data_IF_803400351238
#
_entry.id   IF_803400351238
#
_cell.length_a   1.000
_cell.length_b   1.000
_cell.length_c   1.000
_cell.angle_alpha   90.00
_cell.angle_beta   90.00
_cell.angle_gamma   90.00
#
_symmetry.space_group_name_H-M   'P 1'
#
loop_
_entity.id
_entity.type
_entity.pdbx_description
1 polymer ?
#
# COMPACT_ATOMS: atom_id res chain seq x y z
N UNK A 1 -73.25 30.96 10.00
CA UNK A 1 -73.14 30.21 11.77
C UNK A 1 -72.36 29.09 11.27
N UNK A 2 -70.89 29.38 11.23
CA UNK A 2 -70.31 29.32 12.90
C UNK A 2 -70.80 27.58 13.11
N UNK A 3 -69.95 26.34 13.77
CA UNK A 3 -68.33 26.32 13.82
C UNK A 3 -67.76 25.09 13.60
N UNK A 4 -66.97 24.78 13.16
CA UNK A 4 -65.34 24.71 13.56
C UNK A 4 -65.15 23.79 13.85
N UNK A 5 -64.04 22.84 14.09
CA UNK A 5 -62.90 21.81 14.53
C UNK A 5 -62.29 21.12 14.06
N UNK A 6 -60.77 20.89 14.15
CA UNK A 6 -59.74 20.27 13.63
C UNK A 6 -59.93 18.82 13.64
N UNK A 7 -59.04 18.03 12.65
CA UNK A 7 -57.89 16.54 12.84
C UNK A 7 -57.51 16.64 11.74
N UNK A 8 -56.17 17.09 12.10
CA UNK A 8 -54.86 17.14 11.10
C UNK A 8 -54.33 15.23 10.56
N UNK A 9 -54.46 15.42 9.66
CA UNK A 9 -54.05 14.00 8.92
C UNK A 9 -52.80 14.08 7.86
N UNK A 10 -51.55 14.28 7.70
CA UNK A 10 -50.94 14.51 6.94
C UNK A 10 -50.12 12.99 6.68
N UNK A 11 -50.80 12.75 5.18
CA UNK A 11 -50.44 11.16 4.79
C UNK A 11 -49.34 11.38 4.05
N UNK A 12 -47.92 11.17 4.37
CA UNK A 12 -46.83 11.38 3.82
C UNK A 12 -46.40 11.28 2.74
N UNK A 13 -45.90 12.22 2.42
CA UNK A 13 -45.01 12.50 0.94
C UNK A 13 -44.07 11.45 0.53
N UNK A 14 -44.68 10.56 -0.25
CA UNK A 14 -43.09 10.14 -1.63
C UNK A 14 -41.78 10.64 -1.46
N UNK A 15 -40.59 10.61 -0.51
CA UNK A 15 -39.73 11.27 -0.76
C UNK A 15 -38.83 10.20 -1.52
N UNK A 16 -38.75 10.23 -2.92
CA UNK A 16 -37.95 9.74 -3.83
C UNK A 16 -37.15 9.61 -3.35
N UNK A 17 -36.28 8.23 -3.47
CA UNK A 17 -35.05 7.75 -2.99
C UNK A 17 -33.95 8.71 -4.49
N UNK A 18 -33.54 9.93 -3.83
CA UNK A 18 -32.00 10.29 -4.83
C UNK A 18 -31.20 8.96 -4.56
N UNK A 19 -31.23 8.00 -5.95
CA UNK A 19 -30.51 7.27 -5.77
C UNK A 19 -28.72 8.43 -6.28
N UNK A 20 -27.59 8.17 -5.10
CA UNK A 20 -26.62 8.98 -5.14
C UNK A 20 -26.17 8.40 -6.59
N UNK A 21 -24.82 8.87 -7.86
CA UNK A 21 -24.79 8.19 -8.22
C UNK A 21 -24.21 7.08 -8.37
N UNK A 22 -23.78 6.18 -8.89
CA UNK A 22 -23.65 4.76 -8.90
C UNK A 22 -22.13 5.29 -9.44
N UNK A 23 -21.08 5.45 -8.32
CA UNK A 23 -20.00 5.26 -8.62
C UNK A 23 -19.71 4.09 -9.23
N UNK A 24 -19.55 4.48 -10.84
CA UNK A 24 -18.64 2.64 -11.30
C UNK A 24 -17.26 3.06 -10.88
N UNK A 25 -16.82 1.90 -9.77
CA UNK A 25 -15.31 1.71 -9.01
C UNK A 25 -14.83 0.93 -10.64
N UNK A 26 -13.84 1.75 -11.28
CA UNK A 26 -13.02 0.84 -12.37
C UNK A 26 -11.63 0.84 -11.97
N UNK A 27 -11.21 -0.28 -12.21
CA UNK A 27 -9.88 -0.94 -12.11
C UNK A 27 -9.52 -1.78 -13.04
N UNK A 28 -8.28 -0.68 -13.94
CA UNK A 28 -7.63 -1.12 -14.84
C UNK A 28 -6.22 -2.37 -14.85
N UNK A 29 -6.29 -3.10 -15.13
CA UNK A 29 -5.00 -3.90 -14.84
C UNK A 29 -4.30 -4.09 -16.39
N UNK A 30 -3.27 -3.09 -16.55
CA UNK A 30 -2.63 -3.61 -17.80
C UNK A 30 -1.53 -4.44 -17.35
N UNK A 31 -1.43 -5.56 -17.81
CA UNK A 31 -0.22 -6.44 -18.35
C UNK A 31 0.32 -6.51 -19.58
N UNK A 32 1.48 -6.75 -20.15
CA UNK A 32 2.50 -6.79 -21.19
C UNK A 32 1.82 -6.65 -22.40
N UNK A 33 0.62 -7.82 -22.58
CA UNK A 33 -0.11 -8.38 -23.56
C UNK A 33 -1.37 -8.04 -23.49
N UNK A 34 -1.64 -7.38 -22.88
CA UNK A 34 -3.49 -7.04 -22.54
C UNK A 34 -4.04 -5.74 -21.17
N UNK A 35 -4.64 -4.83 -21.16
CA UNK A 35 -5.18 -4.10 -20.57
C UNK A 35 -6.80 -4.41 -20.54
N UNK A 36 -7.36 -4.80 -19.28
CA UNK A 36 -8.56 -5.50 -18.85
C UNK A 36 -8.90 -4.19 -17.68
N UNK A 37 -10.08 -3.69 -18.17
CA UNK A 37 -10.78 -3.16 -17.64
C UNK A 37 -12.01 -3.66 -16.82
N UNK A 38 -11.75 -3.81 -15.32
CA UNK A 38 -12.45 -4.51 -14.22
C UNK A 38 -13.72 -3.48 -13.79
N UNK A 39 -15.39 -3.71 -14.29
CA UNK A 39 -16.16 -2.00 -13.70
C UNK A 39 -17.28 -3.14 -12.72
N UNK A 40 -18.26 -2.08 -12.34
CA UNK A 40 -19.06 -2.68 -11.91
C UNK A 40 -19.64 -3.37 -10.59
N UNK A 41 -20.11 -4.19 -10.56
CA UNK A 41 -20.67 -5.09 -9.08
C UNK A 41 -19.55 -6.13 -8.98
N UNK A 42 -19.05 -6.52 -9.82
CA UNK A 42 -18.13 -7.52 -9.85
C UNK A 42 -16.85 -7.57 -8.87
N UNK A 43 -16.44 -6.64 -8.45
CA UNK A 43 -15.50 -5.69 -7.41
C UNK A 43 -15.85 -5.92 -6.48
N UNK A 44 -17.03 -5.62 -6.00
CA UNK A 44 -17.50 -5.97 -4.75
C UNK A 44 -17.65 -7.48 -4.32
N UNK A 45 -17.60 -8.38 -5.36
CA UNK A 45 -17.12 -10.21 -5.41
C UNK A 45 -15.77 -10.28 -4.74
N UNK A 46 -14.96 -9.13 -5.08
CA UNK A 46 -13.64 -9.93 -5.18
C UNK A 46 -13.27 -9.87 -4.10
N UNK A 47 -12.94 -11.15 -3.58
CA UNK A 47 -12.60 -11.24 -2.28
C UNK A 47 -10.75 -11.46 -2.22
N UNK A 48 -10.11 -12.06 -3.77
CA UNK A 48 -8.91 -11.96 -3.63
C UNK A 48 -8.07 -11.52 -5.03
N UNK A 49 -7.29 -11.06 -5.02
CA UNK A 49 -6.44 -10.56 -6.51
C UNK A 49 -5.20 -11.19 -6.23
N UNK A 50 -4.71 -12.13 -6.80
CA UNK A 50 -3.73 -12.70 -7.28
C UNK A 50 -2.87 -12.31 -9.03
N UNK A 51 -1.70 -11.50 -8.42
CA UNK A 51 -1.56 -11.11 -9.93
C UNK A 51 0.57 -11.19 -9.67
N UNK A 52 0.82 -12.06 -8.86
CA UNK A 52 1.87 -12.77 -8.84
C UNK A 52 2.67 -13.39 -9.40
N UNK A 53 3.96 -12.95 -9.45
CA UNK A 53 4.60 -14.03 -10.98
C UNK A 53 4.66 -13.76 -12.08
N UNK A 54 4.50 -12.24 -12.11
CA UNK A 54 4.47 -11.96 -12.99
C UNK A 54 5.88 -10.85 -13.84
N UNK A 55 5.73 -10.20 -14.75
CA UNK A 55 6.45 -8.52 -15.30
C UNK A 55 6.01 -7.76 -15.34
N UNK A 56 4.92 -7.25 -14.17
CA UNK A 56 4.20 -6.40 -14.20
C UNK A 56 4.94 -5.09 -14.03
N UNK A 57 4.95 -3.52 -14.88
CA UNK A 57 5.99 -2.63 -14.19
C UNK A 57 5.30 -1.24 -14.26
N UNK A 58 6.38 -0.42 -13.74
CA UNK A 58 5.28 1.22 -12.97
C UNK A 58 4.87 1.09 -11.86
N UNK A 59 4.18 1.94 -11.47
CA UNK A 59 3.49 2.29 -10.06
C UNK A 59 2.02 1.59 -9.96
N UNK A 60 1.88 1.35 -8.84
CA UNK A 60 0.78 0.63 -8.06
C UNK A 60 -0.10 1.78 -7.87
N UNK A 61 -1.23 1.58 -8.91
CA UNK A 61 -2.52 2.47 -8.84
C UNK A 61 -2.88 3.01 -7.91
N UNK A 62 -3.21 3.96 -7.35
CA UNK A 62 -4.00 4.39 -5.61
C UNK A 62 -5.44 3.62 -5.96
N UNK A 63 -5.74 3.86 -7.16
CA UNK A 63 -7.41 3.13 -7.62
C UNK A 63 -7.68 1.77 -6.45
N UNK A 64 -6.43 0.98 -6.94
CA UNK A 64 -6.94 -0.18 -6.03
C UNK A 64 -7.13 -0.20 -4.53
N UNK A 65 -7.09 0.80 -3.92
CA UNK A 65 -7.12 1.35 -2.53
C UNK A 65 -8.59 1.43 -2.23
N UNK A 66 -9.79 1.57 -3.36
CA UNK A 66 -10.52 1.76 -3.40
C UNK A 66 -11.48 0.26 -3.05
N UNK A 67 -11.05 -1.07 -3.50
CA UNK A 67 -11.29 -2.32 -3.55
C UNK A 67 -11.71 -2.69 -1.61
N UNK A 68 -12.91 -2.25 -1.58
CA UNK A 68 -13.22 -2.32 0.19
C UNK A 68 -13.32 -3.60 0.43
N UNK A 69 -13.72 -4.48 0.36
CA UNK A 69 -14.39 -5.77 -0.31
C UNK A 69 -12.90 -6.77 -0.13
N UNK A 70 -11.97 -6.30 -0.99
CA UNK A 70 -10.40 -7.05 -0.88
C UNK A 70 -10.46 -7.91 0.43
N UNK A 71 -9.94 -9.14 0.37
CA UNK A 71 -9.37 -10.10 1.81
C UNK A 71 -8.00 -10.42 1.32
N UNK A 72 -7.65 -10.57 0.23
CA UNK A 72 -6.38 -10.91 -0.27
C UNK A 72 -5.82 -10.11 -1.48
N UNK A 73 -4.43 -9.34 -1.36
CA UNK A 73 -4.22 -9.17 -2.78
C UNK A 73 -2.66 -9.09 -2.77
N UNK A 74 -1.87 -9.91 -3.27
CA UNK A 74 -0.92 -10.54 -3.85
C UNK A 74 -0.33 -10.04 -5.43
N UNK A 75 1.15 -9.10 -5.13
CA UNK A 75 1.28 -8.44 -6.39
C UNK A 75 2.82 -9.00 -6.05
N UNK A 76 3.51 -10.14 -5.21
CA UNK A 76 4.60 -10.22 -5.15
C UNK A 76 5.72 -10.76 -6.90
N UNK A 77 6.37 -10.99 -6.61
CA UNK A 77 7.46 -11.47 -7.83
C UNK A 77 7.03 -10.60 -9.52
N UNK A 78 7.14 -9.39 -9.43
CA UNK A 78 6.91 -8.46 -10.28
C UNK A 78 7.78 -7.52 -10.80
N UNK A 79 7.66 -6.61 -11.67
CA UNK A 79 9.17 -5.42 -11.87
C UNK A 79 8.31 -4.04 -11.12
N UNK A 80 7.39 -3.83 -9.98
CA UNK A 80 6.50 -2.94 -10.16
C UNK A 80 7.75 -1.58 -9.20
N UNK A 81 7.53 -0.39 -9.32
CA UNK A 81 8.15 0.61 -9.12
C UNK A 81 7.55 1.70 -8.49
N UNK A 82 8.22 2.86 -7.75
CA UNK A 82 7.56 4.20 -7.10
C UNK A 82 7.05 3.46 -5.87
N UNK A 83 5.98 4.15 -5.63
CA UNK A 83 6.05 3.83 -3.75
C UNK A 83 4.67 2.93 -3.35
N UNK A 84 4.30 2.82 -2.24
CA UNK A 84 3.30 2.09 -2.01
C UNK A 84 2.08 3.10 -1.57
N UNK A 85 0.71 3.12 -2.41
CA UNK A 85 -0.19 3.85 -1.97
C UNK A 85 -0.55 3.73 -0.88
N UNK A 86 -0.53 5.07 -0.39
CA UNK A 86 -1.14 5.29 1.21
C UNK A 86 -2.86 4.80 1.47
N UNK A 87 -3.37 5.18 0.03
CA UNK A 87 -4.54 4.64 0.19
C UNK A 87 -5.23 3.14 -0.02
N UNK A 88 -3.79 2.40 0.19
CA UNK A 88 -4.28 0.98 0.80
C UNK A 88 -4.72 0.58 2.27
N UNK A 89 -4.78 1.84 3.26
CA UNK A 89 -5.21 1.89 4.41
C UNK A 89 -6.95 2.13 4.32
N UNK A 90 -7.26 1.79 3.22
CA UNK A 90 -8.67 2.04 2.91
C UNK A 90 -9.57 0.55 2.89
N UNK A 91 -8.35 -0.63 2.34
CA UNK A 91 -8.68 -1.75 2.71
C UNK A 91 -9.27 -2.60 3.81
N UNK A 92 -10.29 -2.01 4.36
CA UNK A 92 -10.53 -2.29 5.94
C UNK A 92 -10.92 -3.68 6.63
N UNK A 93 -11.05 -4.69 5.11
CA UNK A 93 -11.35 -6.38 5.23
C UNK A 93 -10.00 -7.10 4.93
N UNK A 94 -8.94 -6.52 4.35
CA UNK A 94 -7.60 -6.99 4.26
C UNK A 94 -7.25 -7.83 5.04
N UNK A 95 -6.64 -8.91 4.81
CA UNK A 95 -5.93 -10.27 5.41
C UNK A 95 -4.73 -10.35 5.16
N UNK A 96 -4.40 -10.47 4.01
CA UNK A 96 -3.36 -10.75 3.07
C UNK A 96 -2.74 -9.52 2.30
N UNK A 97 -1.67 -9.34 2.14
CA UNK A 97 -0.82 -8.09 1.21
C UNK A 97 0.39 -8.30 1.16
N UNK A 98 0.62 -9.04 -0.08
CA UNK A 98 1.84 -9.43 -0.28
C UNK A 98 2.37 -8.53 -1.51
N UNK A 99 3.60 -7.52 -1.07
CA UNK A 99 4.08 -6.78 -2.14
C UNK A 99 5.98 -7.59 -2.24
N UNK A 100 6.00 -8.49 -1.40
CA UNK A 100 7.47 -8.92 -2.16
C UNK A 100 7.92 -9.14 -3.54
N UNK A 101 9.53 -8.93 -3.09
CA UNK A 101 10.05 -9.11 -5.01
C UNK A 101 9.55 -8.52 -5.92
N UNK A 102 10.13 -6.83 -5.47
CA UNK A 102 9.27 -5.82 -6.27
C UNK A 102 10.68 -4.80 -6.44
N UNK A 103 10.33 -3.73 -7.27
CA UNK A 103 11.65 -2.58 -7.27
C UNK A 103 10.79 -0.97 -6.40
N UNK A 104 9.69 -1.59 -5.70
CA UNK A 104 9.15 -0.06 -4.67
C UNK A 104 10.26 0.27 -3.91
N UNK A 105 10.09 1.76 -3.80
CA UNK A 105 10.68 2.75 -3.31
C UNK A 105 9.97 3.76 -2.55
N UNK A 106 10.94 4.37 -1.31
CA UNK A 106 9.96 5.35 -0.24
C UNK A 106 9.50 4.63 0.88
N UNK A 107 9.09 4.95 1.55
CA UNK A 107 8.59 4.49 3.01
C UNK A 107 7.43 3.58 3.00
N UNK A 108 7.40 2.78 3.91
CA UNK A 108 6.12 2.41 4.28
C UNK A 108 5.00 3.51 4.61
N UNK A 109 4.05 3.10 4.12
CA UNK A 109 2.82 4.33 4.28
C UNK A 109 2.60 3.86 6.26
N UNK A 110 2.56 4.86 6.86
CA UNK A 110 2.23 4.65 8.73
C UNK A 110 0.70 4.31 8.83
N UNK A 111 0.10 4.82 7.61
CA UNK A 111 -1.35 4.43 7.74
C UNK A 111 -1.95 2.75 7.41
N UNK A 112 -1.11 1.94 6.99
CA UNK A 112 -1.23 0.91 6.84
C UNK A 112 -1.24 0.27 8.16
N UNK A 113 -0.40 0.77 9.49
CA UNK A 113 -0.85 0.30 10.98
C UNK A 113 -2.92 -0.31 11.46
N UNK A 114 -3.48 1.13 10.68
CA UNK A 114 -4.99 0.89 10.77
C UNK A 114 -5.71 -0.34 10.08
N UNK A 115 -4.71 -1.30 9.82
CA UNK A 115 -5.46 -2.66 8.79
C UNK A 115 -5.51 -3.65 10.14
N UNK A 116 -6.71 -3.66 10.51
CA UNK A 116 -6.36 -4.21 11.96
C UNK A 116 -6.93 -5.69 11.87
N UNK A 117 -7.53 -6.10 10.24
CA UNK A 117 -7.83 -7.48 10.07
C UNK A 117 -6.52 -8.41 9.47
N UNK A 118 -5.23 -7.54 9.19
CA UNK A 118 -4.18 -8.05 8.28
C UNK A 118 -3.13 -9.15 9.24
N UNK A 119 -3.29 -10.52 8.44
CA UNK A 119 -2.95 -11.57 9.21
C UNK A 119 -2.04 -11.92 8.41
N UNK A 120 -1.27 -11.76 7.44
CA UNK A 120 -0.23 -11.84 6.39
C UNK A 120 0.10 -10.46 5.68
N UNK A 121 1.38 -10.11 5.70
CA UNK A 121 1.93 -8.59 5.19
C UNK A 121 3.22 -9.01 5.03
N UNK A 122 3.88 -8.99 3.61
CA UNK A 122 5.28 -8.92 3.31
C UNK A 122 5.59 -8.06 2.41
N UNK A 123 6.38 -7.05 2.44
CA UNK A 123 7.17 -5.79 1.76
C UNK A 123 8.78 -6.20 1.28
N UNK A 124 8.94 -7.52 1.86
CA UNK A 124 10.41 -7.87 1.62
C UNK A 124 11.03 -7.84 0.47
N UNK A 125 12.13 -7.95 -0.28
CA UNK A 125 13.17 -7.87 -1.46
C UNK A 125 12.51 -6.53 -2.38
N UNK A 126 12.30 -5.31 -1.77
CA UNK A 126 12.24 -4.44 -2.59
C UNK A 126 13.46 -2.82 -2.32
N UNK A 127 12.86 -1.94 -2.63
CA UNK A 127 14.46 -0.66 -2.42
C UNK A 127 13.66 0.50 -1.71
N UNK A 128 12.93 -0.03 -0.36
CA UNK A 128 12.10 1.04 0.74
C UNK A 128 12.96 1.28 1.52
N UNK A 129 12.63 2.80 2.28
CA UNK A 129 13.40 2.96 2.86
C UNK A 129 12.82 3.79 4.06
N UNK A 130 13.38 4.46 5.24
CA UNK A 130 13.02 4.97 5.97
C UNK A 130 12.76 3.74 7.50
N UNK A 131 12.14 4.42 8.78
CA UNK A 131 11.38 3.24 9.93
C UNK A 131 10.40 2.30 9.17
N UNK A 132 10.65 0.77 9.77
CA UNK A 132 9.11 -0.08 9.86
C UNK A 132 8.22 0.88 10.45
N UNK A 133 7.09 -0.12 10.60
CA UNK A 133 5.81 0.61 10.91
C UNK A 133 5.95 -0.24 12.33
N UNK A 134 5.12 0.82 13.35
CA UNK A 134 5.11 1.25 14.15
C UNK A 134 4.58 -0.13 14.56
N UNK A 135 5.23 -1.18 15.98
CA UNK A 135 4.56 -2.55 16.14
C UNK A 135 3.25 -2.34 16.76
N UNK A 136 2.07 -2.22 16.48
CA UNK A 136 0.90 -2.10 16.88
C UNK A 136 -0.11 -2.74 16.67
N UNK A 137 -0.96 -3.46 17.16
CA UNK A 137 -2.41 -4.40 16.81
C UNK A 137 -1.21 -5.54 15.86
N UNK A 138 -1.97 -5.86 14.76
CA UNK A 138 -1.59 -7.20 13.50
C UNK A 138 0.29 -6.95 13.49
N UNK A 139 0.21 -5.26 13.49
CA UNK A 139 1.97 -5.16 13.06
C UNK A 139 3.22 -5.51 13.92
N UNK A 140 2.60 -5.72 15.30
CA UNK A 140 3.52 -6.12 16.26
C UNK A 140 3.69 -7.93 15.67
N UNK A 141 3.09 -8.57 15.37
CA UNK A 141 3.10 -10.06 14.88
C UNK A 141 3.98 -9.75 13.87
N UNK A 142 4.20 -9.29 12.73
CA UNK A 142 5.00 -9.88 12.13
C UNK A 142 6.79 -9.54 12.38
N UNK A 143 7.33 -10.53 11.40
CA UNK A 143 8.83 -11.10 12.32
C UNK A 143 9.91 -10.35 10.64
N UNK A 144 11.03 -10.15 11.08
CA UNK A 144 11.94 -9.68 10.43
C UNK A 144 11.73 -9.96 8.67
N UNK A 145 11.05 -11.23 8.37
CA UNK A 145 10.82 -11.69 6.80
C UNK A 145 9.68 -11.14 5.91
N UNK A 146 9.26 -10.52 6.90
CA UNK A 146 8.08 -9.56 6.09
C UNK A 146 8.97 -8.34 5.77
N UNK A 147 9.88 -7.94 6.12
CA UNK A 147 11.08 -6.49 6.08
C UNK A 147 12.10 -7.11 5.10
N UNK A 148 12.93 -8.23 5.41
CA UNK A 148 14.17 -8.22 4.59
C UNK A 148 14.34 -8.10 3.45
N UNK A 149 15.56 -7.82 2.97
CA UNK A 149 15.90 -7.73 1.95
C UNK A 149 15.82 -6.26 1.47
N UNK A 150 15.20 -5.23 2.04
CA UNK A 150 14.95 -3.91 2.07
C UNK A 150 16.24 -2.70 2.80
N UNK A 151 17.10 -2.71 1.80
CA UNK A 151 18.65 -2.34 2.25
C UNK A 151 18.91 -0.82 3.03
N UNK A 152 17.86 0.05 2.71
CA UNK A 152 17.80 1.22 3.51
C UNK A 152 16.34 1.40 4.69
N UNK A 153 15.60 0.35 4.46
CA UNK A 153 14.54 0.23 5.60
C UNK A 153 15.12 -0.29 6.78
N UNK A 154 14.78 0.47 8.34
CA UNK A 154 15.34 -0.15 9.32
C UNK A 154 14.33 0.25 10.71
N UNK A 155 14.92 -0.40 11.39
CA UNK A 155 14.27 -0.44 12.88
C UNK A 155 13.27 -1.84 13.21
N UNK A 156 12.75 -2.07 14.29
CA UNK A 156 12.31 -3.62 14.86
C UNK A 156 11.10 -3.61 13.74
N UNK A 157 11.10 -4.78 13.56
CA UNK A 157 11.60 -6.05 13.57
C UNK A 157 13.10 -6.78 12.78
N UNK A 158 13.81 -5.71 12.34
CA UNK A 158 15.03 -5.69 11.36
C UNK A 158 15.71 -5.15 12.79
N UNK A 159 17.16 -5.70 12.59
CA UNK A 159 18.67 -5.69 12.99
C UNK A 159 18.94 -3.84 13.10
N UNK A 160 18.41 -3.80 11.79
CA UNK A 160 19.58 -2.34 11.21
C UNK A 160 18.78 -1.18 11.93
N UNK A 161 19.50 -0.68 12.92
CA UNK A 161 18.94 0.73 13.62
C UNK A 161 18.94 2.10 12.78
N UNK A 162 18.32 3.04 12.55
CA UNK A 162 17.91 3.71 12.07
C UNK A 162 18.88 4.83 11.80
N UNK A 163 19.66 4.72 12.83
CA UNK A 163 21.28 5.46 13.05
C UNK A 163 22.42 5.36 12.79
N UNK A 164 22.42 4.43 11.90
CA UNK A 164 24.16 3.78 10.82
C UNK A 164 23.31 4.58 9.54
N UNK A 165 22.08 4.75 8.77
CA UNK A 165 21.92 5.37 7.56
C UNK A 165 21.98 6.40 7.84
N UNK A 166 22.60 7.34 8.45
CA UNK A 166 22.31 8.72 8.37
C UNK A 166 23.77 8.99 8.36
N UNK A 167 24.71 8.14 8.37
CA UNK A 167 26.16 8.42 8.40
C UNK A 167 26.41 7.75 6.78
N UNK A 168 25.82 7.09 6.44
CA UNK A 168 26.63 6.80 4.79
C UNK A 168 25.67 7.26 3.76
N UNK A 169 24.93 8.22 4.00
CA UNK A 169 24.21 9.34 2.82
C UNK A 169 25.51 10.38 2.88
N UNK A 170 25.77 10.23 3.99
CA UNK A 170 26.68 12.29 4.06
C UNK A 170 28.33 11.36 3.51
N UNK A 171 28.24 10.14 2.93
CA UNK A 171 29.43 10.25 2.39
C UNK A 171 29.15 9.85 0.83
N UNK A 172 28.34 10.44 0.39
CA UNK A 172 27.78 9.91 -1.38
C UNK A 172 27.98 11.44 -2.15
N UNK A 173 28.12 12.27 -0.96
CA UNK A 173 27.82 14.26 -1.65
C UNK A 173 28.93 15.08 -1.16
N UNK A 174 29.97 15.12 -1.85
CA UNK A 174 30.92 16.21 -1.28
C UNK A 174 32.14 15.74 -1.52
N UNK A 175 32.91 15.44 -2.89
CA UNK A 175 34.80 15.37 -2.85
C UNK A 175 34.80 15.95 -4.39
N UNK A 176 34.47 16.91 -3.95
CA UNK A 176 35.35 18.24 -5.10
C UNK A 176 36.78 18.53 -4.87
N UNK A 177 37.58 18.38 -5.40
CA UNK A 177 38.42 18.69 -4.91
C UNK A 177 39.66 18.53 -3.63
N UNK A 178 40.65 17.59 -3.49
CA UNK A 178 41.67 17.12 -2.65
C UNK A 178 42.12 16.09 -2.50
N UNK A 179 43.36 15.76 -3.94
CA UNK A 179 44.79 15.32 -3.48
C UNK A 179 44.49 13.84 -2.72
N UNK A 180 44.26 13.20 -3.70
CA UNK A 180 44.69 11.49 -3.42
C UNK A 180 46.24 11.07 -3.27
N UNK A 181 46.45 10.80 -1.77
CA UNK A 181 48.01 10.45 -1.86
C UNK A 181 47.96 8.95 -1.95
N UNK A 182 48.39 8.71 -3.17
CA UNK A 182 48.59 7.58 -3.51
C UNK A 182 49.92 6.56 -3.12
N UNK A 183 49.45 5.18 -1.72
CA UNK A 183 50.01 4.29 -1.38
C UNK A 183 48.58 3.57 -0.51
N UNK A 184 49.08 2.40 -0.78
CA UNK A 184 48.46 1.39 0.17
C UNK A 184 47.45 0.61 -0.55
N UNK A 185 47.54 -0.29 -1.31
CA UNK A 185 47.44 -1.65 -1.59
C UNK A 185 48.51 -2.55 -2.31
N UNK A 186 49.21 -3.12 -1.28
CA UNK A 186 49.52 -4.45 -1.78
C UNK A 186 49.94 -5.62 -0.17
N UNK A 187 48.44 -6.71 -0.72
CA UNK A 187 48.52 -7.17 -0.27
C UNK A 187 48.10 -8.52 -1.32
N UNK A 188 49.12 -9.22 -2.13
CA UNK A 188 49.54 -10.87 -2.24
C UNK A 188 50.86 -10.01 -4.11
#
# INVERSE_FOLDING_TARGET
NLLGSHILSLDEESFGQSALPDVEVQVEVTTKSRSDSYKGKILNYMSAIDLSCNQLAGGIPVELGNLSEIRALNLSHNNLTGTIPSTFSKLRQIESLDLSYNNLNGTIPTQLTELYSLAVFSVAHNNLSGMTPERKAQFATFEETSYEGNPLLCGAPLHNNCTENARNVSNLSADEDGFVDMDVFYVS
#
